data_IF_509427152358
#
_entry.id   IF_509427152358
#
_cell.length_a   1.000
_cell.length_b   1.000
_cell.length_c   1.000
_cell.angle_alpha   90.00
_cell.angle_beta   90.00
_cell.angle_gamma   90.00
#
_symmetry.space_group_name_H-M   'P 1'
#
loop_
_entity.id
_entity.type
_entity.pdbx_description
1 polymer ?
#
# COMPACT_ATOMS: atom_id res chain seq x y z
N UNK A 1 16.68 -19.55 -13.92
CA UNK A 1 15.70 -19.09 -13.87
C UNK A 1 14.52 -18.90 -15.31
N UNK A 2 13.38 -19.55 -14.73
CA UNK A 2 12.15 -19.62 -15.90
C UNK A 2 12.70 -18.33 -16.65
N UNK A 3 11.64 -18.49 -18.20
CA UNK A 3 11.14 -17.32 -19.32
C UNK A 3 10.18 -16.62 -18.27
N UNK A 4 9.30 -17.42 -17.83
CA UNK A 4 8.13 -17.17 -16.75
C UNK A 4 8.68 -15.61 -15.67
N UNK A 5 9.44 -16.02 -15.34
CA UNK A 5 9.79 -15.52 -13.74
C UNK A 5 10.90 -14.13 -14.63
N UNK A 6 11.56 -14.19 -15.96
CA UNK A 6 12.08 -13.14 -16.58
C UNK A 6 10.79 -12.38 -17.25
N UNK A 7 9.82 -12.67 -17.55
CA UNK A 7 8.86 -11.73 -18.17
C UNK A 7 8.29 -11.12 -16.54
N UNK A 8 7.80 -11.72 -15.33
CA UNK A 8 7.23 -11.07 -14.83
C UNK A 8 8.14 -10.16 -13.71
N UNK A 9 9.50 -10.20 -14.13
CA UNK A 9 10.31 -9.57 -13.33
C UNK A 9 10.31 -8.23 -14.25
N UNK A 10 10.45 -8.53 -15.79
CA UNK A 10 10.63 -6.84 -16.16
C UNK A 10 8.94 -6.37 -16.41
N UNK A 11 7.70 -6.80 -16.22
CA UNK A 11 7.01 -6.36 -15.96
C UNK A 11 6.98 -5.59 -14.64
N UNK A 12 7.32 -6.39 -13.45
CA UNK A 12 7.49 -5.84 -12.36
C UNK A 12 8.12 -4.25 -12.75
N UNK A 13 9.47 -4.08 -13.16
CA UNK A 13 10.36 -3.02 -13.28
C UNK A 13 9.93 -1.86 -14.13
N UNK A 14 9.14 -2.30 -15.33
CA UNK A 14 8.26 -1.75 -16.26
C UNK A 14 6.98 -0.60 -15.25
N UNK A 15 6.32 -1.29 -14.83
CA UNK A 15 4.99 -0.85 -14.17
C UNK A 15 5.81 -0.09 -12.64
N UNK A 16 6.81 -0.16 -12.28
CA UNK A 16 8.03 0.84 -10.91
C UNK A 16 7.99 2.16 -11.71
N UNK A 17 8.86 1.73 -13.41
CA UNK A 17 9.58 3.03 -13.98
C UNK A 17 8.75 3.68 -14.17
N UNK A 18 7.54 3.17 -14.97
CA UNK A 18 5.94 4.09 -15.10
C UNK A 18 5.96 4.67 -14.49
N UNK A 19 5.43 4.36 -12.51
CA UNK A 19 4.81 4.81 -11.76
C UNK A 19 5.95 5.97 -11.18
N UNK A 20 7.10 6.25 -11.33
CA UNK A 20 7.73 7.47 -10.88
C UNK A 20 7.91 8.34 -12.15
N UNK A 21 7.79 7.68 -13.44
CA UNK A 21 7.34 8.81 -14.19
C UNK A 21 6.66 9.49 -14.57
N UNK A 22 4.96 8.67 -14.23
CA UNK A 22 3.82 9.53 -14.38
C UNK A 22 3.37 10.54 -12.88
N UNK A 23 4.35 10.18 -12.07
CA UNK A 23 4.56 12.02 -11.11
C UNK A 23 5.48 12.90 -11.38
N UNK A 24 6.63 12.88 -12.73
CA UNK A 24 7.30 13.77 -13.10
C UNK A 24 6.30 13.72 -14.16
N UNK A 25 6.07 13.02 -15.38
CA UNK A 25 5.12 13.62 -16.56
C UNK A 25 3.54 13.56 -15.78
N UNK A 26 2.70 14.41 -16.41
CA UNK A 26 1.23 14.47 -15.75
C UNK A 26 0.05 13.74 -16.84
N UNK A 27 0.39 12.17 -16.75
CA UNK A 27 0.00 10.83 -17.12
C UNK A 27 -0.80 10.49 -15.87
N UNK A 28 -1.94 10.70 -16.27
CA UNK A 28 -2.89 10.08 -14.86
C UNK A 28 -3.91 9.23 -15.01
N UNK A 29 -3.26 8.21 -16.12
CA UNK A 29 -4.45 7.25 -16.24
C UNK A 29 -3.93 5.54 -15.60
N UNK A 30 -2.96 5.59 -14.26
CA UNK A 30 -2.59 4.16 -13.96
C UNK A 30 -1.54 4.65 -12.45
N UNK A 31 -2.19 5.09 -11.50
CA UNK A 31 -1.92 5.98 -10.18
C UNK A 31 -1.65 4.92 -9.62
N UNK A 32 -2.07 3.68 -9.54
CA UNK A 32 -1.76 2.55 -8.30
C UNK A 32 -0.54 1.66 -9.14
N UNK A 33 0.61 2.01 -10.32
CA UNK A 33 1.15 1.40 -10.88
C UNK A 33 2.22 0.98 -9.58
N UNK A 34 2.94 1.61 -8.91
CA UNK A 34 3.93 1.85 -7.97
C UNK A 34 3.95 0.52 -7.09
N UNK A 35 2.46 0.34 -6.55
CA UNK A 35 2.25 -0.91 -5.53
C UNK A 35 2.00 -2.29 -6.31
N UNK A 36 1.17 -2.08 -7.51
CA UNK A 36 0.61 -3.01 -8.42
C UNK A 36 2.87 -3.38 -8.95
N UNK A 37 3.76 -2.71 -9.32
CA UNK A 37 5.04 -2.89 -9.29
C UNK A 37 5.45 -3.45 -8.46
N UNK A 38 5.61 -3.33 -7.08
CA UNK A 38 5.76 -4.07 -5.83
C UNK A 38 5.47 -5.50 -5.63
N UNK A 39 4.22 -5.56 -5.95
CA UNK A 39 3.60 -6.93 -6.19
C UNK A 39 3.53 -7.88 -6.96
N UNK A 40 3.76 -7.50 -8.20
CA UNK A 40 4.47 -8.51 -9.48
C UNK A 40 5.95 -8.51 -8.93
N UNK A 41 6.72 -7.98 -8.41
CA UNK A 41 8.31 -8.26 -8.51
C UNK A 41 7.97 -9.10 -7.04
N UNK A 42 7.49 -9.20 -5.63
CA UNK A 42 6.95 -9.92 -5.15
C UNK A 42 6.93 -11.34 -5.78
N UNK A 43 5.90 -11.74 -6.80
CA UNK A 43 5.58 -12.66 -7.44
C UNK A 43 6.69 -13.13 -7.95
N UNK A 44 7.65 -12.22 -8.91
CA UNK A 44 8.62 -12.60 -9.79
C UNK A 44 9.39 -12.88 -8.91
N UNK A 45 9.64 -13.02 -7.41
CA UNK A 45 10.57 -13.14 -6.40
C UNK A 45 10.00 -15.05 -5.70
N UNK A 46 8.94 -14.49 -5.78
CA UNK A 46 8.09 -16.19 -5.39
C UNK A 46 8.23 -17.29 -6.09
N UNK A 47 8.39 -16.78 -7.63
CA UNK A 47 8.33 -17.54 -8.73
C UNK A 47 9.59 -18.43 -8.86
N UNK A 48 10.81 -17.19 -8.69
CA UNK A 48 12.02 -17.53 -8.41
C UNK A 48 12.70 -18.55 -7.58
N UNK A 49 11.99 -18.36 -6.39
CA UNK A 49 12.29 -19.35 -5.16
C UNK A 49 11.75 -20.45 -5.14
N UNK A 50 10.25 -20.75 -5.83
CA UNK A 50 9.75 -22.42 -6.20
C UNK A 50 10.80 -22.49 -7.17
N UNK A 51 11.55 -22.04 -8.26
CA UNK A 51 12.54 -22.41 -9.24
C UNK A 51 13.42 -22.91 -8.76
N UNK A 52 13.86 -22.03 -7.96
CA UNK A 52 15.47 -22.49 -7.00
C UNK A 52 15.17 -23.85 -6.09
N UNK A 53 14.22 -23.98 -5.38
CA UNK A 53 13.28 -24.85 -4.45
C UNK A 53 13.22 -26.40 -5.32
N UNK A 54 12.84 -26.34 -7.09
CA UNK A 54 12.79 -27.48 -7.96
C UNK A 54 14.19 -27.76 -8.40
N UNK A 55 15.11 -26.62 -8.34
CA UNK A 55 16.44 -27.44 -8.80
C UNK A 55 17.16 -27.70 -7.40
N UNK A 56 17.08 -27.31 -6.29
CA UNK A 56 17.80 -27.92 -5.14
C UNK A 56 17.56 -28.92 -4.67
N UNK A 57 16.26 -29.69 -5.40
CA UNK A 57 15.37 -30.73 -5.53
C UNK A 57 16.04 -31.61 -5.70
N UNK A 58 16.29 -31.89 -7.27
CA UNK A 58 16.76 -32.04 -8.54
C UNK A 58 18.23 -32.59 -8.48
N UNK A 59 18.86 -31.18 -7.44
CA UNK A 59 20.53 -31.81 -7.01
C UNK A 59 20.92 -32.49 -5.71
N UNK A 60 19.98 -32.97 -5.18
CA UNK A 60 19.67 -33.70 -3.91
C UNK A 60 20.36 -33.17 -2.31
N UNK A 61 20.18 -31.38 -2.89
CA UNK A 61 20.53 -30.52 -1.50
C UNK A 61 19.79 -30.11 -0.82
N UNK A 62 19.93 -29.73 0.21
CA UNK A 62 18.85 -29.05 1.14
C UNK A 62 18.40 -28.15 0.92
N UNK A 63 17.21 -28.00 1.26
CA UNK A 63 16.20 -26.76 0.79
C UNK A 63 15.46 -26.24 2.04
N UNK A 64 15.99 -26.56 3.15
CA UNK A 64 15.24 -25.62 4.45
C UNK A 64 15.23 -24.35 4.06
N UNK A 65 16.81 -23.10 3.99
CA UNK A 65 16.28 -22.14 4.06
C UNK A 65 15.69 -21.73 2.59
N UNK A 66 15.23 -22.33 1.44
CA UNK A 66 14.42 -21.70 0.17
C UNK A 66 13.43 -22.00 0.84
N UNK A 67 12.51 -22.96 1.72
CA UNK A 67 11.43 -23.29 2.21
C UNK A 67 11.00 -21.76 3.38
N UNK A 68 11.85 -21.36 4.17
CA UNK A 68 11.88 -20.55 5.10
C UNK A 68 11.34 -19.46 4.30
N UNK A 69 12.37 -18.73 3.47
CA UNK A 69 12.18 -17.88 2.37
C UNK A 69 10.66 -17.91 1.49
N UNK A 70 10.18 -18.69 0.91
CA UNK A 70 8.88 -19.31 0.17
C UNK A 70 7.59 -19.21 1.88
N UNK A 71 7.86 -19.47 2.47
CA UNK A 71 6.86 -19.31 3.77
C UNK A 71 7.03 -17.76 4.03
N UNK A 72 7.75 -17.28 4.47
CA UNK A 72 7.72 -15.50 4.69
C UNK A 72 7.42 -15.07 3.51
N UNK A 73 7.17 -14.91 2.08
CA UNK A 73 6.66 -14.27 1.09
C UNK A 73 5.30 -14.20 1.45
N UNK A 74 5.36 -15.84 0.98
CA UNK A 74 3.61 -16.45 0.90
C UNK A 74 2.91 -15.52 2.22
N UNK A 75 3.12 -15.52 3.54
CA UNK A 75 2.58 -15.03 4.84
C UNK A 75 3.03 -13.29 4.61
N UNK A 76 3.48 -13.16 4.16
CA UNK A 76 3.82 -10.98 3.53
C UNK A 76 2.94 -11.25 2.57
N UNK A 77 2.72 -11.71 1.76
CA UNK A 77 1.28 -11.66 0.70
C UNK A 77 0.05 -11.49 1.18
N UNK A 78 -0.27 -12.64 2.20
CA UNK A 78 -1.71 -12.95 2.73
C UNK A 78 -1.45 -11.53 4.13
N UNK A 79 -0.81 -11.41 4.63
CA UNK A 79 -1.38 -10.15 5.50
C UNK A 79 -1.26 -8.95 5.07
N UNK A 80 -0.47 -8.86 4.32
CA UNK A 80 -0.36 -7.11 3.94
C UNK A 80 -1.73 -6.68 2.97
N UNK A 81 -2.80 -7.88 2.32
CA UNK A 81 -3.91 -7.11 1.93
C UNK A 81 -5.07 -7.23 3.28
N UNK A 82 -4.91 -7.81 4.10
CA UNK A 82 -5.59 -8.06 5.55
C UNK A 82 -5.47 -7.00 6.03
N UNK A 83 -4.37 -6.55 6.54
CA UNK A 83 -4.06 -5.01 7.53
C UNK A 83 -4.44 -4.05 6.17
N UNK A 84 -4.19 -3.88 5.30
CA UNK A 84 -5.13 -2.79 4.40
C UNK A 84 -6.74 -2.79 4.59
N UNK A 85 -7.65 -3.92 4.23
CA UNK A 85 -8.44 -4.06 4.20
C UNK A 85 -9.16 -3.40 6.03
N UNK A 86 -8.13 -3.78 6.81
CA UNK A 86 -8.70 -3.42 8.25
C UNK A 86 -8.38 -2.10 8.25
N UNK A 87 -7.64 -1.62 7.43
CA UNK A 87 -6.84 0.11 7.61
C UNK A 87 -7.96 0.88 7.05
N UNK A 88 -8.63 0.70 5.50
CA UNK A 88 -9.75 0.88 4.98
C UNK A 88 -10.79 0.67 5.97
N UNK A 89 -10.99 0.09 6.71
CA UNK A 89 -12.29 -0.12 7.12
C UNK A 89 -12.12 0.61 8.64
N UNK A 90 -11.24 0.94 9.05
CA UNK A 90 -11.17 1.76 10.42
C UNK A 90 -11.63 3.29 10.88
N UNK A 91 -12.61 3.22 11.40
CA UNK A 91 -13.01 5.11 11.96
C UNK A 91 -12.11 5.88 11.91
N UNK A 92 -10.51 5.74 11.79
CA UNK A 92 -9.74 6.74 11.39
C UNK A 92 -9.92 6.92 10.58
N UNK A 93 -9.31 6.19 9.67
CA UNK A 93 -9.33 6.08 8.25
C UNK A 93 -10.72 6.98 7.63
N UNK A 94 -11.74 6.58 7.50
CA UNK A 94 -13.11 6.93 7.37
C UNK A 94 -13.34 8.71 7.60
N UNK A 95 -12.36 8.95 8.86
CA UNK A 95 -12.45 10.66 9.41
C UNK A 95 -11.63 10.91 8.21
N UNK A 96 -10.24 10.74 7.93
CA UNK A 96 -9.01 10.86 7.31
C UNK A 96 -9.80 11.22 5.99
N UNK A 97 -10.48 10.76 5.41
CA UNK A 97 -11.38 10.53 3.76
C UNK A 97 -12.20 11.70 3.93
N UNK A 98 -13.10 11.68 5.03
CA UNK A 98 -14.06 12.79 4.67
C UNK A 98 -13.18 14.12 4.86
N UNK A 99 -12.09 14.46 5.72
CA UNK A 99 -11.28 15.65 6.19
C UNK A 99 -10.83 16.22 4.44
N UNK A 100 -10.41 15.33 3.73
CA UNK A 100 -9.30 14.96 2.97
C UNK A 100 -10.72 15.24 1.81
N UNK A 101 -12.39 15.14 1.63
CA UNK A 101 -13.12 15.25 0.68
C UNK A 101 -13.33 17.01 1.03
N UNK A 102 -13.02 17.33 1.68
CA UNK A 102 -13.68 18.94 2.40
C UNK A 102 -12.57 19.79 2.20
N UNK A 103 -11.45 19.47 1.93
CA UNK A 103 -10.41 20.22 2.06
C UNK A 103 -10.33 20.78 0.63
N UNK A 104 -10.91 22.56 0.66
CA UNK A 104 -10.48 23.31 -0.52
C UNK A 104 -9.05 23.65 -1.00
N UNK A 105 -8.29 23.77 -0.39
CA UNK A 105 -6.65 23.55 -1.04
C UNK A 105 -6.70 22.60 -1.67
N UNK A 106 -7.00 21.31 -1.30
CA UNK A 106 -6.72 20.23 -2.14
C UNK A 106 -7.59 19.97 -3.17
N UNK A 107 -8.80 20.63 -3.14
CA UNK A 107 -10.10 20.99 -4.43
C UNK A 107 -9.31 21.31 -5.38
N UNK A 108 -8.60 22.50 -5.12
CA UNK A 108 -7.99 23.89 -5.68
C UNK A 108 -7.15 23.06 -6.62
N UNK A 109 -5.54 22.10 -6.23
CA UNK A 109 -4.66 21.66 -6.76
C UNK A 109 -5.21 20.97 -7.74
N UNK A 110 -6.09 19.80 -7.28
CA UNK A 110 -6.59 18.63 -7.67
C UNK A 110 -7.35 18.79 -8.68
N UNK A 111 -8.69 19.58 -8.28
CA UNK A 111 -9.86 19.49 -8.84
C UNK A 111 -11.14 18.31 -8.14
N UNK A 112 -12.18 18.85 -8.55
CA UNK A 112 -13.29 17.69 -7.72
C UNK A 112 -12.41 16.16 -7.68
N UNK A 113 -12.75 16.18 -6.47
CA UNK A 113 -12.29 14.76 -6.14
C UNK A 113 -13.44 13.92 -6.31
N UNK A 114 -12.85 12.66 -6.92
CA UNK A 114 -13.28 11.27 -7.23
C UNK A 114 -13.15 10.64 -7.17
N UNK A 115 -12.14 10.45 -5.99
CA UNK A 115 -12.11 9.24 -4.84
C UNK A 115 -10.77 8.91 -4.69
N UNK A 116 -10.62 7.82 -3.79
CA UNK A 116 -9.55 7.21 -2.97
C UNK A 116 -8.76 6.01 -3.40
N UNK A 117 -7.16 6.15 -3.03
CA UNK A 117 -6.75 4.78 -4.10
C UNK A 117 -6.62 3.90 -3.13
N UNK A 118 -6.65 2.65 -4.14
CA UNK A 118 -7.18 1.19 -3.21
C UNK A 118 -6.25 1.13 -1.96
N UNK A 119 -4.90 0.99 -2.33
CA UNK A 119 -4.09 0.96 -1.61
C UNK A 119 -3.74 2.01 -0.46
N UNK A 120 -4.30 2.39 0.54
CA UNK A 120 -3.85 3.05 1.76
C UNK A 120 -2.44 2.68 2.03
N UNK A 121 -1.81 3.13 2.62
CA UNK A 121 -0.49 3.09 3.66
C UNK A 121 -0.74 3.83 5.01
N UNK A 122 -0.16 2.99 6.09
CA UNK A 122 -0.08 4.02 7.39
C UNK A 122 -0.24 3.01 8.08
N UNK A 123 -0.91 3.42 9.44
CA UNK A 123 -0.54 3.17 11.09
C UNK A 123 -2.11 3.45 11.59
N UNK A 124 -2.12 2.79 12.31
CA UNK A 124 -3.81 3.00 13.72
C UNK A 124 -3.30 2.50 14.72
N UNK A 125 -2.97 3.54 15.91
CA UNK A 125 -2.31 3.37 17.30
C UNK A 125 -4.01 3.72 18.37
N UNK A 126 -4.68 2.68 18.75
CA UNK A 126 -5.72 2.69 19.49
C UNK A 126 -5.28 2.36 21.23
N UNK A 127 -5.10 3.36 22.31
CA UNK A 127 -4.96 2.79 23.46
C UNK A 127 -6.14 3.15 24.16
N UNK A 128 -6.48 2.26 24.49
CA UNK A 128 -8.00 2.13 26.40
C UNK A 128 -7.43 2.58 27.69
N UNK A 129 -7.89 3.49 28.25
CA UNK A 129 -7.87 3.67 29.48
C UNK A 129 -9.27 4.02 30.23
N UNK A 130 -9.35 2.95 31.68
CA UNK A 130 -10.24 3.29 31.91
C UNK A 130 -11.94 3.24 31.44
N UNK A 131 -11.68 2.93 30.39
CA UNK A 131 -13.11 2.86 29.57
C UNK A 131 -12.85 4.15 28.46
N UNK A 132 -12.31 4.62 28.15
CA UNK A 132 -11.89 6.15 27.41
C UNK A 132 -11.27 5.63 26.08
N UNK A 133 -11.50 5.51 24.68
CA UNK A 133 -9.86 5.35 23.89
C UNK A 133 -9.55 6.58 23.43
N UNK A 134 -8.53 6.78 23.39
CA UNK A 134 -7.62 7.59 22.38
C UNK A 134 -6.75 6.86 21.59
N UNK A 135 -6.19 7.72 20.72
CA UNK A 135 -5.32 7.02 19.73
C UNK A 135 -5.00 8.70 18.53
N UNK A 136 -3.33 7.54 18.10
CA UNK A 136 -3.11 8.90 16.86
C UNK A 136 -3.23 7.43 15.57
N UNK A 137 -3.75 8.48 14.30
CA UNK A 137 -3.37 7.60 12.95
C UNK A 137 -2.28 8.25 11.93
N UNK A 138 -1.20 8.14 10.92
CA UNK A 138 -0.94 8.50 10.06
C UNK A 138 -1.15 7.52 9.08
N UNK A 139 -1.90 8.29 7.63
CA UNK A 139 -2.52 7.72 6.42
C UNK A 139 -1.60 8.79 5.09
N UNK A 140 -1.22 7.89 4.44
CA UNK A 140 -0.71 8.23 3.55
C UNK A 140 -2.03 7.27 2.21
N UNK A 141 -2.40 8.47 1.52
CA UNK A 141 -3.46 8.36 0.64
C UNK A 141 -3.43 9.16 -0.36
N UNK A 142 -3.64 8.45 -1.67
CA UNK A 142 -3.74 8.71 -2.98
C UNK A 142 -5.10 9.00 -3.07
N UNK A 143 -4.76 10.29 -3.87
CA UNK A 143 -6.40 11.56 -3.91
C UNK A 143 -6.31 11.53 -5.63
N UNK A 144 -7.52 10.71 -5.79
CA UNK A 144 -7.95 11.20 -7.20
C UNK A 144 -9.07 12.60 -7.20
N UNK A 145 -8.27 13.38 -8.11
CA UNK A 145 -9.33 14.37 -8.39
C UNK A 145 -9.17 14.51 -10.34
N UNK A 146 -10.22 15.67 -10.27
CA UNK A 146 -10.51 15.57 -12.26
C UNK A 146 -9.50 16.09 -12.63
N UNK A 147 -8.18 16.62 -12.46
CA UNK A 147 -6.86 17.59 -13.10
C UNK A 147 -5.77 16.57 -12.63
N UNK A 148 -5.70 16.21 -11.57
CA UNK A 148 -4.55 14.97 -11.74
C UNK A 148 -4.85 14.24 -10.00
N UNK A 149 -3.75 13.05 -10.01
CA UNK A 149 -4.13 12.58 -8.10
C UNK A 149 -2.80 13.30 -7.71
N UNK A 150 -2.91 13.04 -6.12
CA UNK A 150 -1.85 13.41 -4.99
C UNK A 150 -1.83 12.57 -4.32
N UNK A 151 -0.73 12.00 -3.96
CA UNK A 151 -0.08 11.45 -2.73
C UNK A 151 -0.07 12.40 -1.91
N UNK A 152 -1.16 11.94 -0.57
CA UNK A 152 -1.58 13.04 0.46
C UNK A 152 -1.16 12.35 1.93
N UNK A 153 -0.38 12.81 2.83
CA UNK A 153 0.11 12.40 4.08
C UNK A 153 -1.03 13.03 4.54
N UNK A 154 -1.49 12.20 6.06
CA UNK A 154 -2.89 13.09 6.73
C UNK A 154 -2.49 12.44 8.14
N UNK A 155 -2.32 13.34 9.54
CA UNK A 155 -2.43 12.81 10.60
C UNK A 155 -3.76 12.81 11.22
N UNK A 156 -4.12 11.73 11.94
CA UNK A 156 -5.05 11.64 12.63
C UNK A 156 -5.11 11.81 14.36
N UNK A 157 -6.15 12.52 15.30
CA UNK A 157 -5.66 12.20 16.81
C UNK A 157 -7.22 12.28 16.90
N UNK A 158 -7.12 10.84 17.82
CA UNK A 158 -8.03 11.05 19.19
C UNK A 158 -8.27 11.34 20.57
N UNK A 159 -8.41 12.50 21.19
CA UNK A 159 -8.54 12.24 22.24
C UNK A 159 -9.32 11.38 23.23
N UNK A 160 -9.42 11.40 24.26
CA UNK A 160 -10.07 10.71 24.93
C UNK A 160 -11.70 10.38 24.97
N UNK A 161 -11.82 9.40 24.89
CA UNK A 161 -13.61 9.70 24.55
C UNK A 161 -14.27 10.46 23.14
N UNK A 162 -13.35 11.02 22.34
CA UNK A 162 -13.90 11.98 21.72
C UNK A 162 -13.73 11.19 19.95
N UNK A 163 -13.88 11.81 19.19
CA UNK A 163 -13.73 11.71 17.76
C UNK A 163 -12.02 12.23 17.34
N UNK A 164 -12.15 11.23 16.01
CA UNK A 164 -11.08 11.41 15.56
C UNK A 164 -10.93 12.37 14.49
N UNK A 165 -10.19 13.80 14.41
CA UNK A 165 -9.63 14.72 13.66
C UNK A 165 -8.59 14.87 13.35
N UNK A 166 -8.26 15.99 12.40
CA UNK A 166 -6.99 15.97 11.71
C UNK A 166 -5.84 16.44 13.18
N UNK A 167 -4.81 16.25 13.33
CA UNK A 167 -4.00 16.87 13.93
C UNK A 167 -2.94 17.93 13.56
N UNK A 168 -3.81 18.90 14.22
CA UNK A 168 -3.37 20.60 14.05
C UNK A 168 -2.08 20.62 14.36
N UNK A 169 -1.12 20.91 13.19
CA UNK A 169 0.58 21.19 13.36
C UNK A 169 0.73 22.93 14.54
#
# INVERSE_FOLDING_TARGET
MSSRTKFILFSGILLLAYGISSRLIPVYFFWESRVLGWIVLIMALLSYWFDLRKSRIQKGKKTIWVMIGIVVLILFLVIAPVTMYLLKNSDAYQAATDELENDKRLREEIGTIQGFGLFPLGSVQISSSNGEESGHASFQIIVMGGKKYKDVVIEMVKDRGGIWRVRDN
#
